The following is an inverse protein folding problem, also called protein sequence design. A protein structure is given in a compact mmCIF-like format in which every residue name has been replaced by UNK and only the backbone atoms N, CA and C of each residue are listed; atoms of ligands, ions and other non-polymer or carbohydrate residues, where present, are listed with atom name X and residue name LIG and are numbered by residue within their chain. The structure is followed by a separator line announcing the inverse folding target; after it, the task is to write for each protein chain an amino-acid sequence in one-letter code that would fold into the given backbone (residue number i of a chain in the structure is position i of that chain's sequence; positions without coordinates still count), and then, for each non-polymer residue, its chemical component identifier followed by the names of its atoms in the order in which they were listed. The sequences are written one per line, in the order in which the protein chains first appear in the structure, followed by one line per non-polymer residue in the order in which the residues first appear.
data_IF_083458471905
#
_entry.id   IF_083458471905
#
_cell.length_a   1.000
_cell.length_b   1.000
_cell.length_c   1.000
_cell.angle_alpha   90.00
_cell.angle_beta   90.00
_cell.angle_gamma   90.00
#
_symmetry.space_group_name_H-M   'P 1'
#
loop_
_entity.id
_entity.type
_entity.pdbx_description
1 polymer ?
#
# COMPACT_ATOMS: atom_id res chain seq x y z
N UNK A 1 6.40 -13.80 1.67
CA UNK A 1 7.10 -12.66 2.23
C UNK A 1 7.07 -13.19 4.04
N UNK A 2 8.05 -13.19 4.89
CA UNK A 2 7.50 -12.34 6.39
C UNK A 2 7.16 -11.56 6.27
N UNK A 3 6.30 -11.23 7.28
CA UNK A 3 5.45 -10.38 8.10
C UNK A 3 6.66 -8.78 8.73
N UNK A 4 7.84 -9.37 9.02
CA UNK A 4 8.10 -8.57 10.24
C UNK A 4 9.37 -7.74 9.14
N UNK A 5 9.53 -7.96 7.68
CA UNK A 5 10.53 -7.34 6.79
C UNK A 5 9.57 -5.28 6.50
N UNK A 6 10.77 -4.70 6.85
CA UNK A 6 10.53 -3.00 6.26
C UNK A 6 11.11 -2.92 4.99
N UNK A 7 10.49 -2.15 4.26
CA UNK A 7 10.89 -1.44 3.47
C UNK A 7 10.95 0.04 3.40
N UNK A 8 12.29 0.02 3.38
CA UNK A 8 12.48 1.87 3.20
C UNK A 8 13.39 2.47 1.91
N UNK A 9 12.26 3.53 2.00
CA UNK A 9 12.94 4.26 0.73
C UNK A 9 12.96 5.47 1.07
N UNK A 10 14.41 5.84 0.28
CA UNK A 10 14.72 7.34 1.03
C UNK A 10 15.21 7.98 -0.17
N UNK A 11 14.24 9.51 -0.30
CA UNK A 11 14.47 10.20 -1.16
C UNK A 11 16.09 11.04 -1.00
N UNK A 12 16.55 10.65 -2.33
CA UNK A 12 17.86 11.67 -2.59
C UNK A 12 17.18 13.06 -3.02
N UNK A 13 18.15 14.17 -2.02
CA UNK A 13 17.85 15.24 -2.02
C UNK A 13 19.09 16.09 -2.87
N UNK A 14 18.95 15.37 -4.29
CA UNK A 14 19.61 16.37 -5.65
C UNK A 14 19.33 17.45 -6.14
N UNK A 15 17.70 17.94 -5.54
CA UNK A 15 17.40 18.99 -5.93
C UNK A 15 15.88 19.38 -5.71
N UNK A 16 15.14 19.37 -6.80
CA UNK A 16 13.68 19.83 -6.62
C UNK A 16 12.76 18.32 -6.72
N UNK A 17 12.90 17.86 -5.55
CA UNK A 17 12.80 16.28 -5.42
C UNK A 17 11.07 16.27 -4.66
N UNK A 18 9.87 16.14 -5.07
CA UNK A 18 8.43 16.30 -3.94
C UNK A 18 7.47 15.27 -4.61
N UNK A 19 8.02 14.03 -4.36
CA UNK A 19 7.86 13.16 -4.26
C UNK A 19 6.13 12.69 -3.74
N UNK A 20 5.05 12.61 -4.56
CA UNK A 20 3.50 12.51 -4.18
C UNK A 20 3.42 11.05 -3.46
N UNK A 21 2.80 10.78 -2.42
CA UNK A 21 2.44 9.66 -1.70
C UNK A 21 1.03 9.43 -1.81
N UNK A 22 0.43 8.59 -3.03
CA UNK A 22 -0.81 7.69 -2.39
C UNK A 22 -1.18 6.96 -1.71
N UNK A 23 -1.92 7.08 -0.92
CA UNK A 23 -2.87 5.85 -0.15
C UNK A 23 -3.83 5.55 -0.26
N UNK A 24 -4.11 4.11 -1.08
CA UNK A 24 -5.73 3.97 -0.96
C UNK A 24 -6.03 4.87 -2.35
N UNK A 25 -7.23 5.22 -1.60
CA UNK A 25 -7.79 6.46 -2.71
C UNK A 25 -7.52 8.25 -2.25
N UNK A 26 -6.49 8.26 -1.39
CA UNK A 26 -6.03 9.36 -0.76
C UNK A 26 -4.40 9.80 -1.10
N UNK A 27 -4.33 11.14 -1.94
CA UNK A 27 -2.81 11.83 -1.49
C UNK A 27 -3.03 12.98 -0.61
N UNK A 28 -1.57 12.44 0.33
CA UNK A 28 -1.51 13.65 1.41
C UNK A 28 -0.85 14.34 1.01
N UNK A 29 -0.52 15.81 1.04
CA UNK A 29 0.19 16.63 0.82
C UNK A 29 1.16 16.71 2.16
N UNK A 30 1.87 15.59 2.12
CA UNK A 30 3.24 15.56 2.98
C UNK A 30 4.67 16.24 2.19
N UNK A 31 5.05 17.49 2.26
CA UNK A 31 5.94 18.23 1.84
C UNK A 31 7.20 17.43 3.06
N UNK A 32 8.35 17.73 1.72
CA UNK A 32 9.97 17.39 2.90
C UNK A 32 10.55 16.36 2.36
N UNK A 33 9.21 15.23 2.00
CA UNK A 33 9.91 13.54 2.39
C UNK A 33 11.24 13.11 1.96
N UNK A 34 11.67 12.66 3.37
CA UNK A 34 13.28 12.30 3.38
C UNK A 34 13.47 11.08 3.44
N UNK A 35 12.30 9.91 3.97
CA UNK A 35 12.29 8.10 3.98
C UNK A 35 10.77 8.13 4.08
N UNK A 36 10.95 6.77 3.44
CA UNK A 36 9.21 6.60 3.15
C UNK A 36 9.56 4.84 4.07
N UNK A 37 8.66 4.42 5.50
CA UNK A 37 9.21 3.22 5.72
C UNK A 37 7.50 2.47 5.35
N UNK A 38 7.72 1.35 5.18
CA UNK A 38 6.48 0.94 4.60
C UNK A 38 6.62 -0.48 5.85
N UNK A 39 5.63 -1.41 6.53
CA UNK A 39 5.68 -2.32 7.34
C UNK A 39 4.68 -2.67 7.17
N UNK A 40 4.01 -4.34 7.11
CA UNK A 40 3.02 -4.93 7.50
C UNK A 40 2.25 -4.30 9.22
N UNK A 41 1.41 -4.01 9.46
CA UNK A 41 0.15 -3.70 10.07
C UNK A 41 -0.16 -5.57 10.84
N UNK A 42 0.33 -4.92 12.17
CA UNK A 42 -0.56 -6.01 12.79
C UNK A 42 -2.44 -5.68 13.23
N UNK A 43 -2.48 -4.80 12.59
CA UNK A 43 -3.81 -4.63 12.77
C UNK A 43 -4.16 -5.07 11.13
N UNK A 44 -5.10 -6.40 11.74
CA UNK A 44 -5.58 -6.94 10.67
C UNK A 44 -7.42 -6.27 10.07
N UNK A 45 -7.81 -6.34 9.15
CA UNK A 45 -9.22 -5.55 8.40
C UNK A 45 -10.29 -7.12 8.53
N UNK A 46 -11.09 -7.20 9.22
CA UNK A 46 -11.78 -7.69 9.50
C UNK A 46 -13.22 -8.08 8.49
N UNK A 47 -13.33 -8.86 7.60
CA UNK A 47 -14.38 -8.59 6.28
C UNK A 47 -15.30 -10.12 6.23
N UNK A 48 -16.26 -9.95 6.17
CA UNK A 48 -17.49 -11.02 5.63
C UNK A 48 -17.35 -11.62 4.87
N UNK A 49 -17.22 -13.05 5.25
CA UNK A 49 -17.40 -13.64 3.76
C UNK A 49 -18.51 -14.33 3.20
N UNK A 50 -18.71 -13.75 2.01
CA UNK A 50 -20.05 -14.50 1.34
C UNK A 50 -20.07 -15.47 0.76
N UNK A 51 -21.06 -16.68 0.47
CA UNK A 51 -21.11 -17.78 -0.23
C UNK A 51 -20.65 -16.91 -1.50
N UNK A 52 -20.22 -18.51 -2.28
CA UNK A 52 -20.16 -17.96 -3.50
C UNK A 52 -19.35 -16.89 -3.86
N UNK A 53 -18.36 -16.08 -3.30
CA UNK A 53 -17.51 -14.77 -3.69
C UNK A 53 -15.96 -15.25 -3.09
N UNK A 54 -15.54 -15.97 -3.78
CA UNK A 54 -14.10 -16.36 -3.53
C UNK A 54 -13.30 -15.58 -4.15
N UNK A 55 -12.09 -15.12 -3.58
CA UNK A 55 -10.83 -14.15 -4.20
C UNK A 55 -11.28 -15.36 -5.95
N UNK A 56 -11.03 -16.59 -6.17
CA UNK A 56 -10.89 -16.91 -7.71
C UNK A 56 -12.10 -16.55 -8.61
N UNK A 57 -13.30 -16.71 -7.73
CA UNK A 57 -14.23 -16.36 -8.75
C UNK A 57 -14.50 -14.73 -9.09
N UNK A 58 -13.69 -13.83 -7.97
CA UNK A 58 -14.25 -12.36 -8.51
C UNK A 58 -12.71 -12.14 -9.44
N UNK A 59 -11.63 -13.42 -9.43
CA UNK A 59 -10.74 -12.43 -10.16
C UNK A 59 -11.08 -13.00 -12.12
N UNK A 60 -11.71 -13.91 -12.17
CA UNK A 60 -12.49 -14.75 -13.36
C UNK A 60 -13.66 -13.51 -14.11
N UNK A 61 -14.50 -13.01 -12.87
CA UNK A 61 -15.42 -12.16 -13.50
C UNK A 61 -14.67 -10.82 -13.63
N UNK A 62 -14.07 -10.74 -13.43
CA UNK A 62 -13.20 -8.72 -13.46
C UNK A 62 -12.23 -8.88 -14.97
N UNK A 63 -11.66 -10.19 -15.29
CA UNK A 63 -10.56 -10.14 -15.57
C UNK A 63 -10.69 -11.29 -16.93
N UNK A 64 -11.17 -12.33 -16.90
CA UNK A 64 -11.67 -13.36 -18.07
C UNK A 64 -13.14 -13.32 -18.77
#
# INVERSE_FOLDING_TARGET
LSGERTLKLRVRQDGNDYPVVGMDNEAYSIRNIKEVSVKLSENVIKTVKLKNNTYWDRVKRTFL
#
